data_IF_509843910152
#
_entry.id   IF_509843910152
#
_cell.length_a   1.000
_cell.length_b   1.000
_cell.length_c   1.000
_cell.angle_alpha   90.00
_cell.angle_beta   90.00
_cell.angle_gamma   90.00
#
_symmetry.space_group_name_H-M   'P 1'
#
loop_
_entity.id
_entity.type
_entity.pdbx_description
1 polymer ?
#
# COMPACT_ATOMS: atom_id res chain seq x y z
N UNK A 1 20.11 -25.53 10.39
CA UNK A 1 18.68 -26.41 10.39
C UNK A 1 17.76 -25.66 11.56
N UNK A 2 17.76 -25.33 12.57
CA UNK A 2 16.97 -24.25 12.77
C UNK A 2 16.89 -22.93 12.65
N UNK A 3 18.17 -22.39 12.81
CA UNK A 3 18.05 -20.97 11.65
C UNK A 3 17.66 -20.59 10.35
N UNK A 4 17.93 -21.79 9.77
CA UNK A 4 17.59 -22.03 8.47
C UNK A 4 15.91 -21.41 8.25
N UNK A 5 15.43 -22.46 8.93
CA UNK A 5 13.72 -22.77 9.23
C UNK A 5 13.33 -21.40 9.65
N UNK A 6 13.78 -20.66 10.68
CA UNK A 6 13.34 -19.40 11.10
C UNK A 6 13.40 -18.34 10.11
N UNK A 7 14.90 -18.00 9.14
CA UNK A 7 14.49 -17.41 8.08
C UNK A 7 13.93 -18.05 6.87
N UNK A 8 13.31 -18.69 6.89
CA UNK A 8 12.87 -19.09 5.77
C UNK A 8 11.25 -18.98 5.93
N UNK A 9 10.74 -19.37 7.48
CA UNK A 9 9.52 -18.77 7.93
C UNK A 9 9.21 -17.26 7.62
N UNK A 10 10.16 -16.59 8.35
CA UNK A 10 10.64 -14.67 8.49
C UNK A 10 10.44 -14.33 6.89
N UNK A 11 10.56 -14.69 6.11
CA UNK A 11 11.23 -14.70 4.46
C UNK A 11 9.27 -14.48 3.94
N UNK A 12 8.76 -16.25 3.94
CA UNK A 12 7.37 -16.10 3.46
C UNK A 12 6.06 -15.26 4.34
N UNK A 13 6.43 -14.94 5.62
CA UNK A 13 5.80 -13.56 6.23
C UNK A 13 6.10 -12.25 5.42
N UNK A 14 7.62 -11.84 5.17
CA UNK A 14 7.41 -10.72 4.66
C UNK A 14 7.10 -10.56 3.34
N UNK A 15 7.26 -11.64 2.41
CA UNK A 15 6.89 -12.09 0.78
C UNK A 15 5.26 -11.72 0.90
N UNK A 16 3.97 -11.94 2.15
CA UNK A 16 2.94 -11.50 2.32
C UNK A 16 2.87 -10.53 2.27
N UNK A 17 3.51 -9.91 3.28
CA UNK A 17 3.30 -8.65 3.11
C UNK A 17 4.37 -7.25 2.05
N UNK A 18 4.71 -7.83 1.04
CA UNK A 18 5.50 -6.74 0.29
C UNK A 18 4.06 -7.14 -0.85
N UNK A 19 3.59 -8.28 -1.26
CA UNK A 19 2.29 -8.33 -1.80
C UNK A 19 1.35 -7.52 -1.58
N UNK A 20 1.11 -7.32 -0.18
CA UNK A 20 0.19 -6.18 0.39
C UNK A 20 0.90 -4.75 -0.17
N UNK A 21 2.00 -4.14 -0.13
CA UNK A 21 2.43 -3.05 0.18
C UNK A 21 3.08 -2.82 -1.37
N UNK A 22 2.85 -3.85 -2.43
CA UNK A 22 3.91 -3.68 -3.49
C UNK A 22 5.53 -3.35 -3.57
N UNK A 23 5.27 -4.05 -2.76
CA UNK A 23 7.23 -3.66 -2.62
C UNK A 23 8.04 -4.57 -2.66
N UNK A 24 9.31 -3.90 -3.27
CA UNK A 24 10.33 -5.49 -3.73
C UNK A 24 11.03 -6.28 -2.43
N UNK A 25 11.17 -7.13 -2.60
CA UNK A 25 12.32 -7.73 -2.08
C UNK A 25 13.33 -7.57 -0.72
N UNK A 26 13.60 -7.52 -0.37
CA UNK A 26 14.78 -7.54 -0.02
C UNK A 26 16.21 -7.97 -0.16
N UNK A 27 17.00 -7.21 -0.46
CA UNK A 27 18.88 -8.03 -0.17
C UNK A 27 19.41 -8.60 0.73
N UNK A 28 20.19 -9.79 0.25
CA UNK A 28 20.89 -10.57 1.50
C UNK A 28 21.30 -9.75 2.23
N UNK A 29 21.81 -8.52 1.89
CA UNK A 29 22.47 -7.83 2.99
C UNK A 29 21.47 -6.89 3.95
N UNK A 30 20.69 -6.50 3.29
CA UNK A 30 19.52 -6.29 4.63
C UNK A 30 19.01 -7.47 5.29
N UNK A 31 18.29 -8.75 4.86
CA UNK A 31 18.19 -9.89 5.18
C UNK A 31 19.38 -10.25 6.52
N UNK A 32 20.45 -10.28 6.74
CA UNK A 32 21.03 -10.68 7.37
C UNK A 32 21.33 -9.48 8.88
N UNK A 33 20.93 -7.89 8.34
CA UNK A 33 20.74 -6.86 9.35
C UNK A 33 19.88 -6.82 9.97
N UNK A 34 18.56 -7.20 9.21
CA UNK A 34 17.21 -6.33 9.92
C UNK A 34 16.91 -7.74 10.54
N UNK A 35 16.47 -8.90 9.35
CA UNK A 35 16.12 -9.90 10.02
C UNK A 35 16.37 -10.51 11.57
N UNK A 36 17.48 -10.42 12.00
CA UNK A 36 17.76 -10.69 13.57
C UNK A 36 17.57 -9.77 14.68
N UNK A 37 17.36 -7.91 13.81
CA UNK A 37 16.60 -6.90 14.73
C UNK A 37 15.16 -7.17 14.78
N UNK A 38 14.51 -7.86 13.97
CA UNK A 38 13.09 -7.80 14.23
C UNK A 38 12.51 -9.21 14.54
N UNK A 39 13.39 -9.97 14.25
CA UNK A 39 13.47 -11.08 15.73
C UNK A 39 13.53 -10.93 17.12
N UNK A 40 14.23 -10.13 17.41
CA UNK A 40 14.93 -9.79 18.72
C UNK A 40 13.76 -9.08 19.45
N UNK A 41 13.37 -7.96 18.03
CA UNK A 41 12.26 -6.89 18.64
C UNK A 41 10.91 -7.80 19.21
N UNK A 42 10.41 -8.72 17.92
CA UNK A 42 9.18 -9.69 18.65
C UNK A 42 9.48 -10.28 19.49
N UNK A 43 10.89 -10.81 19.84
CA UNK A 43 11.11 -11.70 21.11
C UNK A 43 10.90 -10.80 22.71
N UNK A 44 11.51 -9.76 22.49
CA UNK A 44 10.75 -8.33 23.22
C UNK A 44 9.87 -8.24 23.91
N UNK A 45 8.86 -7.81 22.87
CA UNK A 45 7.42 -8.24 22.82
C UNK A 45 6.98 -9.07 23.17
N UNK A 46 7.15 -9.98 23.38
CA UNK A 46 6.63 -11.16 23.70
C UNK A 46 6.51 -11.36 25.27
N UNK A 47 8.12 -11.11 25.45
CA UNK A 47 8.48 -11.17 27.06
C UNK A 47 7.76 -9.53 27.62
N UNK A 48 7.42 -8.36 27.11
CA UNK A 48 6.71 -7.77 27.51
C UNK A 48 5.30 -7.61 27.61
N UNK A 49 4.69 -8.57 27.06
CA UNK A 49 3.19 -8.75 26.89
C UNK A 49 2.91 -9.75 28.60
N UNK A 50 4.42 -10.71 28.14
CA UNK A 50 3.78 -12.07 29.14
C UNK A 50 4.28 -11.34 30.83
N UNK A 51 4.89 -10.49 30.61
CA UNK A 51 5.46 -9.42 31.74
C UNK A 51 4.18 -9.09 32.34
N UNK A 52 3.49 -8.15 31.53
CA UNK A 52 2.65 -7.18 31.57
C UNK A 52 1.15 -7.97 32.09
N UNK A 53 0.94 -9.14 31.09
CA UNK A 53 -0.12 -9.67 31.78
C UNK A 53 -0.27 -10.44 33.21
N UNK A 54 1.12 -11.03 33.83
CA UNK A 54 1.16 -11.38 34.83
C UNK A 54 1.28 -10.04 36.09
N UNK A 55 1.63 -8.95 35.51
CA UNK A 55 1.42 -7.60 36.27
C UNK A 55 0.22 -7.36 36.37
N UNK A 56 -0.56 -7.42 35.50
CA UNK A 56 -2.30 -7.14 35.52
C UNK A 56 -2.83 -8.07 36.35
N UNK A 57 -2.52 -9.20 36.13
CA UNK A 57 -3.38 -10.03 37.44
C UNK A 57 -3.22 -10.07 38.68
N UNK A 58 -1.97 -9.79 38.68
CA UNK A 58 -1.42 -9.14 40.39
C UNK A 58 -2.12 -7.99 41.06
N UNK A 59 -2.44 -6.51 40.11
CA UNK A 59 -3.15 -6.13 41.02
C UNK A 59 -4.43 -6.02 40.37
N UNK A 60 -5.36 -6.80 39.45
CA UNK A 60 -6.73 -6.88 39.95
C UNK A 60 -6.98 -7.36 41.01
N UNK A 61 -5.59 -8.46 41.71
CA UNK A 61 -6.26 -9.15 42.60
C UNK A 61 -5.92 -8.43 44.18
N UNK A 62 -4.96 -7.74 43.74
CA UNK A 62 -4.78 -6.59 45.15
C UNK A 62 -6.40 -5.64 44.88
N UNK A 63 -6.83 -5.24 44.15
CA UNK A 63 -7.93 -4.06 43.53
C UNK A 63 -9.02 -4.92 44.38
N UNK A 64 -9.62 -6.21 43.74
CA UNK A 64 -10.37 -7.29 44.29
C UNK A 64 -10.96 -7.01 45.88
N UNK A 65 -9.33 -7.50 46.13
CA UNK A 65 -8.80 -6.80 48.04
C UNK A 65 -9.46 -5.46 48.31
N UNK A 66 -9.17 -4.43 47.21
CA UNK A 66 -9.26 -2.88 47.95
C UNK A 66 -11.08 -3.24 47.64
N UNK A 67 -11.54 -3.25 46.84
CA UNK A 67 -12.94 -3.45 46.62
C UNK A 67 -13.52 -3.66 47.51
N UNK A 68 -13.03 -4.96 48.31
CA UNK A 68 -14.15 -5.36 49.54
C UNK A 68 -13.81 -4.11 50.80
N UNK A 69 -13.07 -3.59 50.54
CA UNK A 69 -12.99 -1.77 51.68
C UNK A 69 -13.66 -0.76 51.07
N UNK A 70 -14.53 -1.02 50.35
CA UNK A 70 -15.53 0.01 49.55
C UNK A 70 -14.83 0.91 48.31
N UNK A 71 -13.52 1.00 47.88
CA UNK A 71 -13.23 1.85 47.18
C UNK A 71 -13.57 0.64 45.56
N UNK A 72 -13.47 1.44 44.03
CA UNK A 72 -14.03 0.37 43.11
C UNK A 72 -12.97 1.24 42.04
N UNK A 73 -12.27 0.46 41.56
CA UNK A 73 -11.49 0.83 40.77
C UNK A 73 -12.66 0.27 39.61
N UNK A 74 -13.09 0.68 38.00
CA UNK A 74 -13.61 -0.06 37.42
C UNK A 74 -12.92 -1.35 36.88
N UNK A 75 -13.69 -2.31 37.12
CA UNK A 75 -13.10 -3.92 36.51
C UNK A 75 -12.13 -3.84 34.94
N UNK A 76 -13.82 -2.50 34.37
CA UNK A 76 -13.38 -1.93 32.65
C UNK A 76 -11.74 -1.78 32.63
N UNK A 77 -11.29 -0.82 33.58
CA UNK A 77 -10.10 0.00 33.44
C UNK A 77 -8.94 -1.11 33.31
N UNK A 78 -8.97 -2.40 34.46
CA UNK A 78 -8.13 -3.52 34.18
C UNK A 78 -8.06 -4.64 32.92
N UNK A 79 -9.01 -4.63 32.45
CA UNK A 79 -9.51 -5.28 31.02
C UNK A 79 -8.73 -4.75 30.17
N UNK A 80 -9.20 -3.15 29.99
CA UNK A 80 -8.58 -2.75 28.79
C UNK A 80 -7.09 -2.36 29.46
N UNK A 81 -6.34 -2.36 30.47
CA UNK A 81 -5.12 -2.69 30.56
C UNK A 81 -4.67 -4.18 30.15
N UNK A 82 -4.89 -4.83 30.58
CA UNK A 82 -5.04 -6.34 29.78
C UNK A 82 -4.69 -6.33 28.40
N UNK A 83 -5.46 -5.39 27.98
CA UNK A 83 -5.62 -6.01 26.29
C UNK A 83 -4.15 -4.62 25.76
N UNK A 84 -3.35 -4.03 26.25
CA UNK A 84 -2.91 -3.07 25.60
C UNK A 84 -1.39 -3.72 24.95
N UNK A 85 -0.84 -4.89 25.90
CA UNK A 85 0.20 -5.53 25.03
C UNK A 85 -0.02 -6.39 23.81
N UNK A 86 -1.44 -6.71 23.58
CA UNK A 86 -1.78 -7.47 22.30
C UNK A 86 -1.99 -6.10 21.17
N UNK A 87 -2.59 -5.34 21.48
CA UNK A 87 -2.44 -3.68 20.75
C UNK A 87 -1.12 -3.31 20.48
N UNK A 88 -0.23 -3.12 21.08
CA UNK A 88 1.34 -2.69 20.92
C UNK A 88 1.71 -4.04 20.32
N UNK A 89 1.87 -4.94 20.64
CA UNK A 89 2.28 -6.29 19.29
C UNK A 89 1.99 -5.96 18.24
N UNK A 90 0.61 -5.67 17.66
CA UNK A 90 0.10 -5.58 16.08
C UNK A 90 0.32 -4.61 15.72
N UNK A 91 0.91 -3.33 16.48
CA UNK A 91 1.04 -1.87 16.31
C UNK A 91 2.75 -2.34 15.83
N UNK A 92 3.44 -3.22 16.44
CA UNK A 92 5.17 -3.29 16.05
C UNK A 92 5.30 -4.31 15.00
N UNK A 93 4.29 -5.18 15.00
CA UNK A 93 4.21 -6.08 13.96
C UNK A 93 4.18 -5.32 12.15
N UNK A 94 2.92 -4.41 12.18
CA UNK A 94 2.44 -3.75 11.31
C UNK A 94 3.47 -2.54 10.71
N UNK A 95 4.20 -1.96 11.92
CA UNK A 95 5.51 -0.77 11.28
C UNK A 95 6.60 -1.21 11.10
N UNK A 96 7.04 -2.44 11.66
CA UNK A 96 8.31 -3.26 11.30
C UNK A 96 8.42 -4.49 10.18
N UNK A 97 7.22 -5.28 10.35
CA UNK A 97 7.43 -5.97 9.32
C UNK A 97 7.23 -6.07 7.28
N UNK A 98 6.72 -4.86 7.49
CA UNK A 98 6.83 -4.44 6.25
C UNK A 98 8.09 -3.92 5.42
N UNK A 99 8.75 -4.13 4.34
CA UNK A 99 10.21 -3.14 3.66
C UNK A 99 9.85 -2.38 3.46
N UNK A 100 8.74 -1.19 3.53
CA UNK A 100 8.49 0.42 3.63
C UNK A 100 7.95 1.09 4.52
N UNK A 101 8.31 2.59 4.41
CA UNK A 101 7.74 3.94 5.51
C UNK A 101 6.11 3.26 5.75
N UNK A 102 5.93 2.74 6.65
CA UNK A 102 4.44 3.39 7.91
C UNK A 102 4.65 4.09 8.32
N UNK A 103 2.95 4.81 8.28
CA UNK A 103 2.88 5.96 9.16
C UNK A 103 2.64 5.13 10.32
N UNK A 104 2.83 5.70 11.54
CA UNK A 104 2.30 5.10 13.33
C UNK A 104 1.16 5.60 13.22
N UNK A 105 0.20 6.66 13.05
CA UNK A 105 -1.18 6.63 12.49
C UNK A 105 -2.20 5.97 11.70
N UNK A 106 -1.72 5.32 10.99
CA UNK A 106 -2.11 4.72 9.82
C UNK A 106 -2.60 3.25 10.67
N UNK A 107 -1.53 2.29 11.55
CA UNK A 107 -1.46 1.44 12.20
C UNK A 107 -2.76 1.32 13.21
N UNK A 108 -2.48 2.51 14.16
CA UNK A 108 -3.48 2.10 15.47
C UNK A 108 -5.11 1.87 14.79
N UNK A 109 -5.92 1.90 14.07
CA UNK A 109 -7.06 1.57 13.84
C UNK A 109 -6.94 -0.32 13.11
N UNK A 110 -6.25 0.02 12.42
CA UNK A 110 -5.73 -1.64 11.71
C UNK A 110 -5.35 -2.70 12.88
N UNK A 111 -4.43 -2.32 14.04
CA UNK A 111 -4.37 -2.98 15.13
C UNK A 111 -5.20 -2.95 16.36
N UNK A 112 -5.71 -1.50 16.47
CA UNK A 112 -6.96 -2.38 17.48
C UNK A 112 -7.81 -3.34 17.36
N UNK A 113 -8.39 -3.26 16.05
CA UNK A 113 -9.51 -4.45 15.65
C UNK A 113 -8.88 -5.77 15.42
N UNK A 114 -7.64 -5.77 14.71
CA UNK A 114 -7.02 -6.82 14.89
C UNK A 114 -6.43 -7.76 16.29
N UNK A 115 -6.09 -6.52 17.17
CA UNK A 115 -6.07 -6.84 18.62
C UNK A 115 -7.45 -7.72 19.22
N UNK A 116 -8.47 -6.62 19.18
CA UNK A 116 -9.81 -7.11 19.48
C UNK A 116 -10.29 -8.84 18.76
N UNK A 117 -10.05 -8.74 17.61
CA UNK A 117 -10.21 -10.02 16.47
C UNK A 117 -9.55 -11.28 17.68
N UNK A 118 -8.09 -11.03 17.51
CA UNK A 118 -7.55 -11.85 18.06
C UNK A 118 -7.56 -13.08 19.56
N UNK A 119 -7.77 -11.27 20.10
CA UNK A 119 -8.15 -11.59 22.12
C UNK A 119 -9.96 -12.74 22.01
N UNK A 120 -10.84 -12.14 20.97
CA UNK A 120 -11.88 -13.02 20.74
C UNK A 120 -11.42 -14.17 20.56
N UNK A 121 -10.76 -14.55 19.51
CA UNK A 121 -10.48 -15.86 18.36
C UNK A 121 -9.56 -16.57 20.09
N UNK A 122 -9.19 -15.90 20.75
CA UNK A 122 -8.36 -16.79 22.00
C UNK A 122 -9.44 -17.55 22.94
N UNK A 123 -10.45 -16.48 23.73
CA UNK A 123 -10.95 -16.98 24.25
C UNK A 123 -12.21 -17.65 23.65
N UNK A 124 -12.97 -17.93 22.49
CA UNK A 124 -13.26 -18.66 21.69
C UNK A 124 -12.44 -19.80 21.70
N UNK A 125 -10.89 -20.17 21.18
CA UNK A 125 -10.49 -21.18 21.71
C UNK A 125 -10.18 -22.11 22.62
N UNK A 126 -10.35 -21.42 23.51
CA UNK A 126 -10.07 -21.88 25.12
C UNK A 126 -11.07 -22.43 25.36
N UNK A 127 -12.71 -21.70 25.26
CA UNK A 127 -14.07 -22.39 25.59
C UNK A 127 -14.00 -23.01 24.45
N UNK A 128 -14.08 -23.66 23.52
CA UNK A 128 -14.02 -25.01 22.79
C UNK A 128 -12.99 -26.16 23.33
N UNK A 129 -12.08 -25.55 23.48
CA UNK A 129 -11.29 -26.66 23.61
C UNK A 129 -11.75 -27.29 25.38
N UNK A 130 -11.98 -26.64 25.95
CA UNK A 130 -12.38 -26.89 27.58
C UNK A 130 -13.58 -27.86 27.59
N UNK A 131 -14.74 -27.25 26.35
CA UNK A 131 -16.23 -28.49 25.62
C UNK A 131 -15.61 -29.42 25.22
N UNK A 132 -14.40 -29.48 24.30
CA UNK A 132 -14.07 -30.63 23.71
C UNK A 132 -13.36 -31.73 24.61
N UNK A 133 -12.41 -31.10 25.72
CA UNK A 133 -12.03 -31.84 26.83
C UNK A 133 -13.03 -32.79 27.71
N UNK A 134 -14.25 -32.32 28.02
CA UNK A 134 -14.99 -32.66 28.87
C UNK A 134 -16.10 -33.54 28.25
N UNK A 135 -15.92 -34.00 27.24
CA UNK A 135 -16.73 -34.76 26.48
C UNK A 135 -16.05 -36.57 26.20
N UNK A 136 -14.70 -36.36 26.71
CA UNK A 136 -13.96 -37.60 26.67
C UNK A 136 -12.56 -37.19 26.42
N UNK A 137 -11.97 -37.85 27.26
CA UNK A 137 -9.95 -37.92 27.42
C UNK A 137 -9.87 -38.22 26.22
N UNK A 138 -10.36 -39.39 25.42
CA UNK A 138 -9.08 -40.20 24.33
C UNK A 138 -9.73 -38.98 22.78
N UNK A 139 -11.25 -38.33 22.57
CA UNK A 139 -11.51 -37.55 21.56
C UNK A 139 -10.96 -35.95 21.97
N UNK A 140 -10.64 -36.17 23.21
CA UNK A 140 -10.55 -34.37 24.05
C UNK A 140 -8.91 -34.29 23.49
N UNK A 141 -7.80 -35.08 23.33
CA UNK A 141 -6.57 -34.97 23.20
C UNK A 141 -6.48 -35.05 21.67
N UNK A 142 -7.15 -36.07 20.71
CA UNK A 142 -6.89 -36.09 18.89
C UNK A 142 -7.66 -34.97 18.43
N UNK A 143 -9.29 -34.16 19.26
CA UNK A 143 -9.51 -32.95 18.90
C UNK A 143 -8.70 -31.70 19.07
N UNK A 144 -7.20 -31.90 19.79
CA UNK A 144 -6.65 -30.50 20.17
C UNK A 144 -5.99 -29.98 18.65
N UNK A 145 -5.43 -30.74 17.59
CA UNK A 145 -4.11 -30.36 16.63
C UNK A 145 -5.47 -30.05 15.72
N UNK A 146 -6.40 -30.89 15.39
CA UNK A 146 -7.32 -29.94 14.15
C UNK A 146 -7.66 -28.98 14.92
N UNK A 147 -8.04 -28.52 16.42
CA UNK A 147 -8.26 -27.39 16.87
C UNK A 147 -7.56 -26.33 16.40
N UNK A 148 -6.54 -26.70 17.00
CA UNK A 148 -5.07 -25.84 16.94
C UNK A 148 -4.52 -25.19 15.40
N UNK A 149 -4.54 -25.96 14.63
CA UNK A 149 -4.48 -25.85 13.24
C UNK A 149 -5.63 -25.13 12.66
N UNK A 150 -6.65 -25.27 12.99
CA UNK A 150 -7.97 -23.86 12.60
C UNK A 150 -7.31 -22.80 13.80
N UNK A 151 -7.27 -22.91 14.61
CA UNK A 151 -7.05 -21.65 15.16
C UNK A 151 -5.66 -20.69 14.91
N UNK A 152 -4.57 -21.46 14.37
CA UNK A 152 -3.30 -20.99 13.68
C UNK A 152 -4.28 -20.14 12.33
N UNK A 153 -4.29 -21.04 11.66
CA UNK A 153 -5.21 -20.25 9.92
C UNK A 153 -5.77 -19.29 10.61
N UNK A 154 -6.76 -18.77 11.41
CA UNK A 154 -7.95 -17.73 11.68
C UNK A 154 -6.74 -16.39 12.07
N UNK A 155 -5.97 -17.20 12.85
CA UNK A 155 -4.95 -16.26 13.40
C UNK A 155 -4.07 -15.45 12.27
N UNK A 156 -3.69 -16.42 11.40
CA UNK A 156 -3.11 -15.77 10.01
C UNK A 156 -4.07 -14.68 9.34
N UNK A 157 -5.04 -15.33 9.27
CA UNK A 157 -5.98 -14.46 8.69
C UNK A 157 -6.73 -13.26 9.23
N UNK A 158 -6.74 -13.20 10.29
CA UNK A 158 -6.54 -11.72 11.42
C UNK A 158 -5.10 -10.73 11.19
N UNK A 159 -4.35 -11.63 11.05
CA UNK A 159 -3.06 -10.45 11.07
C UNK A 159 -2.63 -9.99 9.41
N UNK A 160 -2.97 -11.22 8.54
CA UNK A 160 -3.44 -10.64 7.23
C UNK A 160 -4.01 -9.57 6.96
N UNK A 161 -5.12 -9.92 7.35
CA UNK A 161 -6.36 -8.51 7.17
C UNK A 161 -5.89 -7.75 7.54
N UNK A 162 -5.44 -7.52 9.26
CA UNK A 162 -4.82 -6.39 9.55
C UNK A 162 -3.79 -5.49 8.81
N UNK A 163 -3.22 -6.26 8.27
CA UNK A 163 -2.12 -5.47 7.15
C UNK A 163 -2.83 -4.80 6.30
N UNK A 164 -3.73 -4.99 5.42
CA UNK A 164 -4.41 -4.87 4.48
C UNK A 164 -5.43 -3.39 4.46
N UNK A 165 -5.66 -3.80 6.00
CA UNK A 165 -6.77 -2.64 6.73
C UNK A 165 -5.43 -1.05 6.78
N UNK A 166 -4.08 -1.91 7.22
CA UNK A 166 -3.19 -0.82 7.47
C UNK A 166 -2.78 0.12 6.30
N UNK A 167 -3.01 -0.87 4.79
CA UNK A 167 -2.44 -0.34 3.51
C UNK A 167 -3.18 0.60 2.87
N UNK A 168 -4.71 0.35 3.13
CA UNK A 168 -5.82 1.07 2.88
C UNK A 168 -5.75 2.34 3.68
N UNK A 169 -5.49 2.13 5.08
CA UNK A 169 -5.56 3.32 5.99
C UNK A 169 -4.47 4.47 5.53
N UNK A 170 -3.56 3.87 5.57
CA UNK A 170 -2.51 4.66 4.73
C UNK A 170 -2.84 5.29 3.59
N UNK A 171 -3.21 4.96 2.54
CA UNK A 171 -3.88 5.13 1.12
C UNK A 171 -4.79 5.80 0.75
N UNK A 172 -6.06 6.06 2.21
CA UNK A 172 -6.91 6.38 1.61
C UNK A 172 -7.22 7.47 1.07
N UNK A 173 -6.30 8.67 1.17
CA UNK A 173 -6.45 9.75 0.38
C UNK A 173 -5.61 9.46 -0.93
N UNK A 174 -5.37 8.51 -1.48
CA UNK A 174 -5.33 7.98 -2.78
C UNK A 174 -6.43 7.32 -3.38
N UNK A 175 -7.11 6.99 -2.58
CA UNK A 175 -8.54 6.03 -2.61
C UNK A 175 -9.84 7.36 -3.04
N UNK A 176 -9.37 8.39 -2.87
CA UNK A 176 -10.97 8.96 -2.56
C UNK A 176 -11.58 9.61 -4.26
N UNK A 177 -11.10 8.68 -4.90
CA UNK A 177 -11.59 8.88 -6.62
C UNK A 177 -11.00 7.69 -7.07
N UNK A 178 -11.83 6.28 -6.84
CA UNK A 178 -11.91 5.23 -8.04
C UNK A 178 -12.78 5.62 -9.02
N UNK A 179 -12.12 6.48 -9.79
CA UNK A 179 -12.18 6.92 -11.07
C UNK A 179 -10.96 5.98 -12.11
N UNK A 180 -11.81 4.60 -11.66
CA UNK A 180 -10.50 3.50 -13.05
C UNK A 180 -9.81 4.53 -14.54
N UNK A 181 -8.82 4.88 -14.34
CA UNK A 181 -8.66 5.75 -15.69
C UNK A 181 -9.26 5.23 -16.94
N UNK A 182 -9.83 3.93 -16.78
CA UNK A 182 -10.50 3.26 -17.92
C UNK A 182 -12.18 3.54 -18.46
N UNK A 183 -12.25 4.09 -17.02
CA UNK A 183 -13.93 5.15 -17.07
C UNK A 183 -13.97 6.32 -17.62
N UNK A 184 -12.48 6.87 -17.58
CA UNK A 184 -12.26 7.97 -17.86
C UNK A 184 -12.70 8.71 -19.54
N UNK A 185 -13.23 9.43 -19.69
CA UNK A 185 -13.41 9.49 -21.40
C UNK A 185 -12.23 9.80 -22.17
N UNK A 186 -11.94 9.41 -23.32
CA UNK A 186 -11.14 9.61 -24.05
C UNK A 186 -10.24 11.63 -24.18
N UNK A 187 -11.25 11.86 -24.25
CA UNK A 187 -11.04 13.61 -24.67
C UNK A 187 -10.63 13.87 -23.13
N UNK A 188 -10.90 14.01 -21.64
CA UNK A 188 -10.92 13.57 -20.73
C UNK A 188 -9.08 13.65 -20.36
N UNK A 189 -8.79 11.99 -20.57
CA UNK A 189 -7.64 12.14 -20.70
C UNK A 189 -6.51 12.47 -21.55
N UNK A 190 -6.71 13.08 -22.83
CA UNK A 190 -6.26 13.66 -23.55
C UNK A 190 -5.70 15.36 -22.95
N UNK A 191 -7.04 15.81 -22.26
CA UNK A 191 -6.87 17.14 -21.43
C UNK A 191 -6.18 17.43 -20.36
N UNK A 192 -6.08 15.96 -19.83
CA UNK A 192 -5.12 15.52 -18.54
C UNK A 192 -3.61 15.60 -18.99
N UNK A 193 -3.32 15.15 -20.13
CA UNK A 193 -2.25 14.85 -20.43
C UNK A 193 -1.64 16.46 -21.01
N UNK A 194 -2.42 17.21 -22.04
CA UNK A 194 -2.37 18.51 -22.12
C UNK A 194 -1.80 19.31 -20.81
N UNK A 195 -2.58 19.43 -19.51
CA UNK A 195 -2.84 20.14 -18.57
C UNK A 195 -1.42 19.98 -17.62
N UNK A 196 -0.72 18.15 -18.04
CA UNK A 196 0.19 17.70 -17.23
C UNK A 196 1.78 18.25 -17.93
N UNK A 197 1.60 18.68 -19.26
CA UNK A 197 2.53 18.75 -20.09
C UNK A 197 2.98 20.28 -19.82
N UNK A 198 1.66 21.21 -19.89
CA UNK A 198 1.15 22.67 -19.56
C UNK A 198 2.83 22.70 -18.07
N UNK A 199 1.62 22.19 -17.14
CA UNK A 199 2.55 22.52 -15.70
C UNK A 199 4.23 22.44 -16.19
N UNK A 200 4.58 21.03 -16.55
CA UNK A 200 6.12 20.83 -16.50
C UNK A 200 6.70 21.46 -17.55
N UNK A 201 6.28 21.99 -18.86
CA UNK A 201 6.92 23.28 -19.63
C UNK A 201 6.75 24.30 -19.42
N UNK A 202 6.01 24.77 -18.67
CA UNK A 202 5.90 26.67 -18.02
C UNK A 202 7.11 26.56 -16.95
N UNK A 203 7.18 25.19 -16.16
CA UNK A 203 8.09 25.57 -14.66
C UNK A 203 9.40 25.25 -15.18
N UNK A 204 9.71 24.14 -16.20
CA UNK A 204 10.69 24.24 -17.41
C UNK A 204 11.54 25.82 -17.62
N UNK A 205 10.85 26.27 -18.21
CA UNK A 205 10.67 27.63 -19.17
C UNK A 205 11.22 28.94 -17.71
N UNK A 206 10.42 28.86 -16.83
CA UNK A 206 10.57 29.43 -15.92
C UNK A 206 12.47 28.91 -14.39
N UNK A 207 12.40 28.44 -14.99
CA UNK A 207 14.20 27.68 -14.18
C UNK A 207 13.53 27.40 -12.57
N UNK A 208 12.67 27.09 -12.74
CA UNK A 208 12.17 26.54 -11.06
C UNK A 208 12.43 25.23 -11.09
N UNK A 209 11.98 24.77 -9.62
CA UNK A 209 12.07 23.12 -9.33
C UNK A 209 11.23 22.51 -10.39
N UNK A 210 11.98 21.22 -10.47
CA UNK A 210 11.06 20.48 -11.48
C UNK A 210 10.00 19.83 -10.93
N UNK A 211 8.82 19.67 -11.61
CA UNK A 211 7.23 18.91 -10.85
C UNK A 211 7.51 17.77 -10.03
N UNK A 212 7.10 17.07 -9.60
CA UNK A 212 7.04 15.75 -8.99
C UNK A 212 5.44 15.52 -9.53
N UNK A 213 5.14 14.33 -9.95
CA UNK A 213 3.25 14.07 -9.80
C UNK A 213 2.62 14.58 -8.82
N UNK A 214 3.14 14.66 -7.52
CA UNK A 214 2.60 15.28 -6.83
C UNK A 214 2.21 16.18 -6.69
N UNK A 215 3.44 17.30 -6.87
CA UNK A 215 2.99 18.09 -7.06
C UNK A 215 1.72 18.83 -7.76
N UNK A 216 1.95 18.22 -9.25
CA UNK A 216 0.79 18.67 -10.13
C UNK A 216 -0.49 18.23 -9.31
N UNK A 217 -0.23 17.24 -8.38
CA UNK A 217 -2.24 16.76 -7.73
C UNK A 217 -2.35 18.23 -7.28
N UNK A 218 -1.28 18.06 -5.95
CA UNK A 218 -1.60 19.60 -5.31
C UNK A 218 -1.75 20.92 -5.97
N UNK A 219 -1.38 21.31 -7.18
CA UNK A 219 -1.68 22.35 -7.59
C UNK A 219 -3.12 22.15 -8.78
N UNK A 220 -3.66 21.42 -9.46
CA UNK A 220 -4.62 21.30 -10.07
C UNK A 220 -5.62 20.28 -9.53
N UNK A 221 -5.30 19.85 -8.36
CA UNK A 221 -6.66 19.27 -7.68
C UNK A 221 -7.25 18.11 -8.60
N UNK A 222 -6.11 17.57 -9.29
CA UNK A 222 -6.82 16.39 -10.73
C UNK A 222 -6.32 14.80 -9.49
N UNK A 223 -6.90 13.73 -9.56
CA UNK A 223 -6.98 12.53 -8.67
C UNK A 223 -5.54 12.16 -9.23
N UNK A 224 -4.43 12.03 -7.86
CA UNK A 224 -3.05 11.36 -8.24
C UNK A 224 -3.16 10.04 -9.24
N UNK A 225 -4.25 9.48 -9.17
CA UNK A 225 -3.86 8.52 -9.64
C UNK A 225 -4.35 8.53 -11.58
N UNK A 226 -4.87 9.29 -11.89
CA UNK A 226 -5.15 10.05 -13.51
C UNK A 226 -3.63 10.79 -13.74
N UNK A 227 -3.41 11.49 -12.34
CA UNK A 227 -2.36 12.11 -13.20
C UNK A 227 -0.88 11.33 -13.47
N UNK A 228 -1.02 10.13 -12.69
CA UNK A 228 0.11 8.91 -12.58
C UNK A 228 -0.15 8.33 -14.32
N UNK A 229 -1.34 7.89 -14.39
CA UNK A 229 -1.48 7.71 -15.70
C UNK A 229 -1.30 8.43 -17.07
N UNK A 230 -1.55 9.55 -16.62
CA UNK A 230 -1.51 10.33 -17.72
C UNK A 230 0.17 11.13 -17.72
N UNK A 231 1.11 10.95 -16.76
CA UNK A 231 2.71 10.70 -16.66
C UNK A 231 2.95 9.68 -17.70
N UNK A 232 2.54 8.00 -17.16
CA UNK A 232 2.64 7.49 -18.10
C UNK A 232 2.53 7.15 -19.27
N UNK A 233 1.68 7.63 -19.94
CA UNK A 233 0.94 8.04 -21.36
C UNK A 233 2.01 8.82 -21.72
N UNK A 234 2.49 9.90 -21.04
CA UNK A 234 3.71 10.72 -22.04
C UNK A 234 5.03 10.33 -21.89
N UNK A 235 5.19 9.65 -20.86
CA UNK A 235 6.60 9.10 -20.59
C UNK A 235 6.73 7.80 -22.37
N UNK A 236 5.40 6.64 -21.89
CA UNK A 236 5.61 6.34 -23.10
C UNK A 236 5.41 6.80 -24.80
N UNK A 237 4.97 7.93 -24.75
CA UNK A 237 5.08 8.81 -26.10
C UNK A 237 6.35 9.12 -26.06
N UNK A 238 6.98 9.69 -25.61
CA UNK A 238 8.62 10.15 -25.63
C UNK A 238 8.70 11.74 -25.24
N UNK A 239 7.47 12.23 -24.65
CA UNK A 239 7.41 13.39 -24.30
C UNK A 239 8.22 13.91 -23.01
N UNK A 240 8.18 13.45 -22.29
CA UNK A 240 8.47 13.55 -21.28
C UNK A 240 9.44 12.49 -20.59
N UNK A 241 10.75 12.22 -19.42
CA UNK A 241 11.50 11.74 -19.03
C UNK A 241 11.30 11.98 -17.32
N UNK A 242 11.41 10.87 -16.38
CA UNK A 242 11.92 10.67 -15.37
C UNK A 242 13.21 11.11 -14.97
N UNK A 243 13.76 11.80 -14.00
CA UNK A 243 14.71 11.88 -13.29
C UNK A 243 14.78 11.55 -12.14
N UNK A 244 15.21 10.55 -11.39
CA UNK A 244 15.09 10.48 -9.98
C UNK A 244 16.44 11.44 -9.66
N UNK A 245 15.67 12.01 -8.61
CA UNK A 245 16.56 13.40 -7.86
C UNK A 245 16.27 12.92 -6.41
N UNK A 246 17.78 12.09 -5.92
CA UNK A 246 17.81 12.02 -4.24
C UNK A 246 19.43 12.43 -3.90
N UNK A 247 19.80 13.26 -2.92
CA UNK A 247 20.76 13.14 -2.08
C UNK A 247 21.22 11.94 -1.89
N UNK A 248 22.26 10.88 -1.85
CA UNK A 248 22.57 9.66 -1.56
C UNK A 248 22.68 9.69 -0.13
N UNK A 249 21.14 9.03 0.90
CA UNK A 249 20.93 8.79 2.21
C UNK A 249 19.45 9.79 2.58
N UNK A 250 19.25 9.88 1.91
CA UNK A 250 17.54 10.18 1.69
C UNK A 250 16.54 9.23 1.36
N UNK A 251 15.83 8.85 2.67
CA UNK A 251 14.64 8.02 1.85
C UNK A 251 13.86 8.47 1.32
N UNK A 252 13.82 9.33 0.87
CA UNK A 252 13.00 9.88 -0.37
C UNK A 252 13.16 10.13 -1.80
N UNK A 253 13.54 9.29 -2.69
CA UNK A 253 13.22 9.18 -4.09
C UNK A 253 12.31 10.18 -4.60
N UNK A 254 12.98 11.29 -4.76
CA UNK A 254 11.51 12.37 -5.49
C UNK A 254 11.53 11.84 -7.24
N UNK A 255 10.50 10.91 -7.85
CA UNK A 255 11.05 11.50 -9.00
C UNK A 255 10.62 12.59 -9.67
N UNK A 256 11.24 13.31 -10.54
CA UNK A 256 11.35 14.67 -11.17
C UNK A 256 10.64 14.77 -12.75
N UNK A 257 9.81 15.36 -13.22
CA UNK A 257 9.26 15.51 -14.68
C UNK A 257 10.15 16.28 -15.22
N UNK A 258 10.81 16.25 -16.50
CA UNK A 258 11.55 16.83 -17.70
C UNK A 258 11.25 16.43 -19.09
N UNK A 259 10.88 17.80 -19.24
CA UNK A 259 10.44 17.36 -21.00
C UNK A 259 11.80 17.27 -21.95
N UNK A 260 11.70 15.94 -22.73
CA UNK A 260 12.30 15.72 -23.78
C UNK A 260 13.40 16.25 -25.13
N UNK A 261 12.38 16.79 -25.18
CA UNK A 261 12.85 18.19 -26.59
C UNK A 261 12.84 19.72 -25.85
N UNK A 262 12.98 20.57 -26.88
CA UNK A 262 13.01 22.01 -26.69
C UNK A 262 11.36 22.50 -26.42
N UNK A 263 11.21 23.26 -25.96
CA UNK A 263 9.64 23.71 -25.07
C UNK A 263 9.75 24.49 -26.48
N UNK A 264 10.17 24.83 -27.55
CA UNK A 264 9.24 25.37 -28.62
C UNK A 264 8.95 24.60 -29.83
N UNK A 265 8.85 22.93 -29.45
CA UNK A 265 8.99 21.91 -30.14
C UNK A 265 7.44 21.26 -29.86
N UNK A 266 7.70 21.49 -28.24
CA UNK A 266 6.13 20.85 -27.58
C UNK A 266 4.91 21.77 -28.09
N UNK A 267 4.17 21.18 -28.58
CA UNK A 267 3.14 21.84 -28.92
C UNK A 267 1.85 20.89 -28.68
N UNK A 268 0.56 21.30 -28.47
CA UNK A 268 -0.67 20.22 -28.29
C UNK A 268 -0.35 19.11 -29.79
N UNK A 269 -0.64 19.75 -30.84
CA UNK A 269 -0.27 19.23 -31.91
C UNK A 269 0.81 17.84 -31.75
N UNK A 270 1.82 18.32 -31.59
CA UNK A 270 3.10 17.40 -31.50
C UNK A 270 3.06 16.29 -30.35
N UNK A 271 2.19 16.80 -29.20
CA UNK A 271 1.45 15.81 -28.15
C UNK A 271 0.48 14.83 -28.73
N UNK A 272 -0.41 15.23 -29.14
CA UNK A 272 -1.42 14.37 -29.71
C UNK A 272 -1.24 13.39 -30.88
N UNK A 273 -0.02 13.83 -31.54
CA UNK A 273 0.12 13.07 -32.75
C UNK A 273 1.47 11.67 -31.92
N UNK A 274 2.42 12.16 -30.96
CA UNK A 274 2.72 10.96 -30.68
C UNK A 274 1.90 10.49 -29.73
N UNK A 275 0.89 10.45 -28.83
CA UNK A 275 0.08 9.76 -28.43
C UNK A 275 -0.51 9.29 -29.32
N UNK A 276 -1.11 9.65 -30.44
CA UNK A 276 -1.71 8.47 -31.29
C UNK A 276 -1.03 7.73 -32.45
N UNK A 277 0.44 8.02 -32.21
CA UNK A 277 1.70 7.04 -32.74
C UNK A 277 1.43 6.19 -31.68
N UNK A 278 1.57 6.18 -30.59
CA UNK A 278 2.12 5.39 -29.28
C UNK A 278 1.55 4.12 -29.37
N UNK A 279 2.05 3.31 -29.85
CA UNK A 279 1.47 1.52 -29.53
C UNK A 279 1.74 0.51 -30.10
N UNK A 280 0.88 -0.25 -30.60
CA UNK A 280 0.61 -1.93 -31.65
C UNK A 280 -0.52 -1.12 -32.60
N UNK A 281 0.24 -1.02 -33.86
CA UNK A 281 -1.02 -0.93 -34.91
C UNK A 281 -1.52 -2.41 -35.42
N UNK A 282 -2.66 -2.33 -34.61
CA UNK A 282 -3.54 -3.01 -34.48
C UNK A 282 -4.39 -3.35 -35.70
N UNK A 283 -4.91 -2.48 -36.30
CA UNK A 283 -5.86 -2.62 -37.33
C UNK A 283 -4.93 -2.45 -38.60
N UNK A 284 -3.60 -1.72 -38.87
CA UNK A 284 -2.98 -2.41 -39.52
C UNK A 284 -2.71 -3.71 -40.57
N UNK A 285 -3.17 -4.72 -39.44
CA UNK A 285 -3.93 -6.13 -39.74
C UNK A 285 -4.71 -6.75 -40.30
N UNK A 286 -5.58 -5.77 -40.30
CA UNK A 286 -7.15 -5.75 -40.50
C UNK A 286 -7.42 -5.13 -41.99
N UNK A 287 -6.58 -3.90 -42.25
CA UNK A 287 -6.97 -3.10 -43.50
C UNK A 287 -6.82 -4.12 -44.64
N UNK A 288 -6.47 -5.11 -45.00
CA UNK A 288 -6.35 -6.01 -46.35
C UNK A 288 -7.89 -6.42 -46.37
N UNK A 289 -8.56 -6.54 -44.87
CA UNK A 289 -9.95 -7.58 -45.28
C UNK A 289 -10.86 -6.25 -45.31
N UNK A 290 -10.60 -4.90 -45.21
CA UNK A 290 -12.23 -3.65 -45.19
C UNK A 290 -11.54 -2.83 -46.23
N UNK A 291 -13.24 -2.14 -46.51
CA UNK A 291 -12.86 -1.45 -47.40
C UNK A 291 -12.14 0.32 -47.05
N UNK A 292 -10.98 -0.35 -47.88
CA UNK A 292 -10.14 0.76 -47.23
C UNK A 292 -9.88 2.25 -47.70
N UNK A 293 -11.21 3.15 -48.44
CA UNK A 293 -11.27 4.30 -48.78
C UNK A 293 -11.86 4.50 -47.12
N UNK A 294 -12.93 4.42 -46.49
CA UNK A 294 -13.56 4.85 -45.32
C UNK A 294 -12.35 5.35 -44.12
N UNK A 295 -11.51 4.36 -44.43
CA UNK A 295 -10.40 4.37 -43.21
C UNK A 295 -9.26 5.74 -43.62
N UNK A 296 -8.70 6.24 -45.08
CA UNK A 296 -8.11 6.92 -45.45
C UNK A 296 -8.98 8.27 -44.90
N UNK A 297 -10.42 8.56 -44.87
CA UNK A 297 -11.28 9.76 -44.34
C UNK A 297 -10.49 9.97 -42.58
N UNK A 298 -10.55 8.78 -41.88
CA UNK A 298 -10.52 8.98 -40.59
C UNK A 298 -9.23 9.41 -40.22
N UNK A 299 -8.10 8.83 -41.03
CA UNK A 299 -6.46 9.58 -41.41
C UNK A 299 -6.34 10.79 -41.30
N UNK A 300 -7.55 11.43 -42.51
CA UNK A 300 -7.37 12.89 -42.63
C UNK A 300 -7.37 13.16 -41.41
N UNK A 301 -8.82 13.10 -41.02
CA UNK A 301 -9.55 13.98 -39.30
C UNK A 301 -8.48 13.86 -39.01
N UNK A 302 -8.16 12.76 -38.52
CA UNK A 302 -6.70 12.57 -37.51
C UNK A 302 -5.33 13.46 -37.72
N UNK A 303 -5.06 13.78 -38.99
CA UNK A 303 -3.83 14.63 -39.64
C UNK A 303 -4.19 16.20 -39.19
N UNK A 304 -5.55 16.52 -39.46
CA UNK A 304 -6.31 17.97 -39.73
C UNK A 304 -6.39 18.22 -38.23
N UNK A 305 -7.00 17.60 -37.25
CA UNK A 305 -6.51 17.70 -35.71
C UNK A 305 -5.64 18.08 -34.88
N UNK A 306 -4.67 17.05 -35.44
CA UNK A 306 -2.72 17.36 -35.47
C UNK A 306 -2.58 18.54 -35.56
N UNK A 307 -2.94 18.87 -36.81
CA UNK A 307 -2.37 20.27 -37.66
C UNK A 307 -2.79 21.44 -36.96
N UNK A 308 -4.53 21.39 -36.55
CA UNK A 308 -4.76 22.55 -35.46
C UNK A 308 -3.97 22.68 -34.03
N UNK A 309 -3.40 21.48 -33.69
CA UNK A 309 -2.99 21.69 -32.82
C UNK A 309 -1.57 21.99 -32.45
N UNK A 310 -0.92 22.36 -33.87
CA UNK A 310 0.37 23.06 -33.71
C UNK A 310 0.51 24.46 -33.20
N UNK A 311 -0.60 25.26 -33.81
CA UNK A 311 -0.41 26.13 -33.19
C UNK A 311 -1.23 26.67 -31.57
N UNK A 312 -0.94 25.62 -30.71
CA UNK A 312 -0.96 25.79 -29.42
C UNK A 312 0.36 25.16 -28.78
N UNK A 313 0.85 26.79 -28.24
CA UNK A 313 2.22 25.90 -27.76
C UNK A 313 1.66 26.14 -25.81
N UNK A 314 2.39 25.30 -24.81
CA UNK A 314 2.33 25.00 -23.44
C UNK A 314 2.78 26.26 -22.93
N UNK A 315 4.00 26.89 -23.36
CA UNK A 315 3.83 28.46 -23.09
C UNK A 315 3.95 29.47 -23.68
#
# INVERSE_FOLDING_TARGET
MFLYTIISLMQKIELTFDDIWHTGERSWKQIVTEYPTILFGLGMMILFASFFNVWTVNVIDDVDRIADMGETIPAFILHVAAFVPMFLFFVFCYCVIPNTYIRFRSTLVPSLLAGISMTALQYGYIYLQVFLSSYNVIYGSLAAIPLFLLWLQISWAIVVFGALLCYTNQNLHHYDLDLKYDHVKLEQRIKVCAVVMHQVCHRFNDGEQAFTPKDIHEVTKIPQQIINHAVKDLLQARLLVEIRSGKKGSFEESIILHPIEKIDHLTYGAMIERLFTYGADVVGLAEQNLDGEKWKDIDVLNAEFVEKGKNINFV
#
